data_IF_223459898398
#
_entry.id   IF_223459898398
#
_cell.length_a   1.000
_cell.length_b   1.000
_cell.length_c   1.000
_cell.angle_alpha   90.00
_cell.angle_beta   90.00
_cell.angle_gamma   90.00
#
_symmetry.space_group_name_H-M   'P 1'
#
loop_
_entity.id
_entity.type
_entity.pdbx_description
1 polymer ?
#
# COMPACT_ATOMS: atom_id res chain seq x y z
N UNK A 1 -1.58 -1.67 27.29
CA UNK A 1 -2.27 -1.49 25.84
C UNK A 1 -2.23 -2.61 25.03
N UNK A 2 -1.56 -3.88 24.85
CA UNK A 2 -1.29 -4.99 24.24
C UNK A 2 -2.78 -5.77 24.01
N UNK A 3 -3.11 -5.57 25.82
CA UNK A 3 -4.85 -6.85 26.30
C UNK A 3 -5.95 -5.75 25.46
N UNK A 4 -5.75 -4.40 25.10
CA UNK A 4 -6.79 -3.96 24.84
C UNK A 4 -7.03 -3.50 22.88
N UNK A 5 -5.63 -3.90 22.50
CA UNK A 5 -5.54 -4.08 21.41
C UNK A 5 -6.20 -5.06 21.02
N UNK A 6 -5.90 -6.46 21.34
CA UNK A 6 -6.60 -7.39 20.76
C UNK A 6 -7.54 -8.10 21.27
N UNK A 7 -8.68 -6.82 21.96
CA UNK A 7 -10.15 -6.80 22.48
C UNK A 7 -10.44 -6.08 21.54
N UNK A 8 -10.23 -5.19 20.80
CA UNK A 8 -10.28 -4.03 19.85
C UNK A 8 -10.01 -4.75 18.50
N UNK A 9 -9.37 -5.49 18.34
CA UNK A 9 -9.61 -6.52 16.96
C UNK A 9 -10.67 -7.71 16.88
N UNK A 10 -10.67 -8.62 18.19
CA UNK A 10 -11.83 -9.17 18.38
C UNK A 10 -13.11 -9.04 18.31
N UNK A 11 -13.27 -7.46 18.80
CA UNK A 11 -14.40 -7.07 18.76
C UNK A 11 -14.89 -6.42 17.57
N UNK A 12 -13.93 -6.31 16.76
CA UNK A 12 -14.50 -5.92 14.74
C UNK A 12 -14.10 -6.79 14.14
N UNK A 13 -13.45 -7.91 14.04
CA UNK A 13 -13.51 -9.35 13.57
C UNK A 13 -15.50 -9.86 13.98
N UNK A 14 -15.75 -9.73 15.18
CA UNK A 14 -16.97 -10.48 15.40
C UNK A 14 -18.11 -9.77 14.52
N UNK A 15 -18.01 -8.26 14.78
CA UNK A 15 -19.15 -7.07 14.83
C UNK A 15 -18.90 -7.01 13.46
N UNK A 16 -17.71 -7.38 12.11
CA UNK A 16 -18.14 -7.21 10.48
C UNK A 16 -18.08 -8.76 10.00
N UNK A 17 -18.03 -9.75 10.81
CA UNK A 17 -18.00 -11.03 10.22
C UNK A 17 -17.18 -10.99 9.39
N UNK A 18 -16.08 -9.96 9.18
CA UNK A 18 -15.08 -10.80 7.69
C UNK A 18 -14.22 -10.11 8.28
N UNK A 19 -12.88 -10.70 7.83
CA UNK A 19 -11.33 -10.56 8.18
C UNK A 19 -10.61 -10.72 6.31
N UNK A 20 -9.69 -9.95 6.84
CA UNK A 20 -8.49 -10.32 5.67
C UNK A 20 -7.86 -11.31 5.73
N UNK A 21 -7.14 -11.90 4.97
CA UNK A 21 -5.59 -12.68 4.79
C UNK A 21 -4.63 -12.02 5.52
N UNK A 22 -4.37 -12.23 6.82
CA UNK A 22 -2.89 -11.27 7.39
C UNK A 22 -1.41 -12.06 6.96
N UNK A 23 -0.94 -11.24 7.27
CA UNK A 23 0.89 -11.80 7.13
C UNK A 23 1.36 -11.48 6.02
N UNK A 24 0.65 -9.88 5.35
CA UNK A 24 1.08 -8.99 4.17
C UNK A 24 0.55 -9.88 2.62
N UNK A 25 -0.57 -10.78 2.94
CA UNK A 25 -1.32 -11.42 1.93
C UNK A 25 -2.11 -10.39 0.52
N UNK A 26 -3.01 -9.68 1.92
CA UNK A 26 -3.69 -8.26 1.24
C UNK A 26 -2.52 -7.13 0.75
N UNK A 27 -1.96 -6.84 0.98
CA UNK A 27 -1.06 -6.24 0.40
C UNK A 27 -0.06 -6.45 -0.42
N UNK A 28 0.15 -7.57 -0.53
CA UNK A 28 0.54 -8.24 -1.76
C UNK A 28 -0.45 -7.73 -2.71
N UNK A 29 -1.89 -8.29 -2.89
CA UNK A 29 -2.75 -8.51 -3.43
C UNK A 29 -3.34 -6.93 -4.16
N UNK A 30 -2.89 -6.08 -3.22
CA UNK A 30 -3.06 -4.43 -3.65
C UNK A 30 -1.83 -4.44 -4.66
N UNK A 31 -0.57 -4.68 -4.30
CA UNK A 31 0.47 -4.73 -5.18
C UNK A 31 -0.06 -5.00 -6.49
N UNK A 32 -0.42 -6.62 -6.27
CA UNK A 32 -0.57 -6.86 -8.02
C UNK A 32 -1.82 -5.98 -8.96
N UNK A 33 -2.46 -5.46 -8.25
CA UNK A 33 -3.29 -4.82 -8.52
C UNK A 33 -3.37 -3.17 -9.23
N UNK A 34 -2.13 -2.44 -8.56
CA UNK A 34 -1.55 -1.50 -8.67
C UNK A 34 -0.95 -1.92 -10.14
N UNK A 35 0.08 -2.78 -9.93
CA UNK A 35 0.74 -2.67 -11.42
C UNK A 35 -0.34 -3.17 -12.90
N UNK A 36 -1.38 -4.32 -12.55
CA UNK A 36 -2.29 -4.57 -13.62
C UNK A 36 -2.47 -3.19 -14.00
N UNK A 37 -2.92 -2.26 -12.79
CA UNK A 37 -4.08 -0.49 -13.34
C UNK A 37 -2.76 0.08 -13.59
N UNK A 38 -1.83 -0.12 -13.42
CA UNK A 38 -0.65 0.80 -14.23
C UNK A 38 -0.56 0.58 -15.45
N UNK A 39 -0.21 -0.95 -16.11
CA UNK A 39 0.09 -1.41 -17.22
C UNK A 39 -1.18 -1.18 -18.26
N UNK A 40 -2.62 -1.34 -17.66
CA UNK A 40 -3.57 -0.98 -18.29
C UNK A 40 -3.80 0.66 -18.42
N UNK A 41 -3.17 1.72 -17.94
CA UNK A 41 -3.50 2.67 -18.21
C UNK A 41 -2.26 3.36 -18.94
N UNK A 42 -1.25 2.49 -19.42
CA UNK A 42 -0.12 2.59 -20.46
C UNK A 42 -0.75 1.96 -21.58
N UNK A 43 -1.94 1.17 -21.73
CA UNK A 43 -1.92 0.22 -22.81
C UNK A 43 -3.22 1.24 -23.71
N UNK A 44 -3.96 1.82 -22.52
CA UNK A 44 -5.09 2.86 -22.79
C UNK A 44 -4.60 4.11 -23.87
N UNK A 45 -3.36 4.55 -23.09
CA UNK A 45 -3.12 5.84 -23.85
C UNK A 45 -2.33 5.06 -25.68
N UNK A 46 -2.01 4.23 -25.65
CA UNK A 46 -1.76 3.87 -27.15
C UNK A 46 -3.16 3.95 -27.83
N UNK A 47 -4.50 3.52 -27.35
CA UNK A 47 -4.93 3.21 -28.02
C UNK A 47 -7.02 4.39 -27.15
N UNK A 48 -6.82 5.04 -27.55
CA UNK A 48 -8.22 6.78 -27.89
C UNK A 48 -7.77 7.87 -27.68
N UNK A 49 -6.88 8.47 -27.45
CA UNK A 49 -8.26 9.53 -28.21
C UNK A 49 -9.90 9.08 -28.47
N UNK A 50 -10.62 9.30 -27.90
CA UNK A 50 -11.78 9.62 -27.87
C UNK A 50 -12.67 8.67 -26.41
N UNK A 51 -13.35 9.34 -25.86
CA UNK A 51 -14.89 8.88 -25.15
C UNK A 51 -14.29 8.36 -23.52
N UNK A 52 -14.17 8.95 -22.82
CA UNK A 52 -14.34 8.47 -21.21
C UNK A 52 -14.59 9.92 -20.56
N UNK A 53 -15.57 10.50 -19.75
CA UNK A 53 -15.17 12.18 -19.21
C UNK A 53 -15.80 13.34 -19.99
N UNK A 54 -16.81 13.70 -20.41
CA UNK A 54 -17.05 15.07 -20.63
C UNK A 54 -17.71 15.48 -19.17
N UNK A 55 -17.41 16.44 -18.82
CA UNK A 55 -17.53 17.27 -17.52
C UNK A 55 -16.15 17.35 -16.73
N UNK A 56 -14.80 17.61 -17.08
CA UNK A 56 -14.10 18.25 -16.06
C UNK A 56 -12.76 18.94 -16.56
N UNK A 57 -13.10 19.94 -15.83
CA UNK A 57 -11.73 21.37 -17.27
C UNK A 57 -10.72 20.24 -17.78
N UNK A 58 -10.52 20.54 -19.18
CA UNK A 58 -10.11 19.57 -20.00
C UNK A 58 -7.99 19.77 -19.70
N UNK A 59 -7.60 20.41 -18.83
CA UNK A 59 -6.41 20.18 -18.51
C UNK A 59 -6.26 19.33 -17.47
N UNK A 60 -6.77 19.47 -16.19
CA UNK A 60 -6.71 18.36 -14.95
C UNK A 60 -7.27 16.93 -15.46
N UNK A 61 -8.10 16.29 -16.45
CA UNK A 61 -8.93 15.75 -17.04
C UNK A 61 -7.22 14.89 -18.11
N UNK A 62 -6.82 15.58 -18.70
CA UNK A 62 -5.64 15.24 -19.21
C UNK A 62 -4.46 15.04 -18.90
N UNK A 63 -4.14 16.15 -17.86
CA UNK A 63 -2.67 15.59 -16.99
C UNK A 63 -3.12 14.09 -16.08
N UNK A 64 -4.52 13.93 -15.37
CA UNK A 64 -4.39 12.91 -14.74
C UNK A 64 -4.35 11.42 -15.44
N UNK A 65 -4.61 11.40 -16.78
CA UNK A 65 -4.12 10.02 -17.62
C UNK A 65 -2.73 9.93 -17.91
N UNK A 66 -2.03 11.23 -18.16
CA UNK A 66 -0.31 11.22 -18.11
C UNK A 66 0.16 10.62 -17.30
N UNK A 67 -0.51 11.28 -15.70
CA UNK A 67 0.87 11.08 -14.24
C UNK A 67 -0.24 9.90 -13.81
N UNK A 68 -1.06 9.47 -13.97
CA UNK A 68 -1.56 8.18 -13.62
C UNK A 68 -0.80 6.89 -13.04
N UNK A 69 -0.38 7.00 -14.91
CA UNK A 69 0.83 5.24 -14.62
C UNK A 69 1.66 5.38 -13.60
N UNK A 70 2.31 6.46 -13.63
CA UNK A 70 3.41 7.16 -12.84
C UNK A 70 2.99 7.00 -11.34
N UNK A 71 1.97 7.48 -10.99
CA UNK A 71 1.66 7.36 -9.58
C UNK A 71 1.39 6.02 -8.86
N UNK A 72 0.33 5.51 -9.56
CA UNK A 72 0.37 3.82 -9.71
C UNK A 72 1.12 3.00 -9.26
N UNK A 73 2.64 3.09 -10.56
CA UNK A 73 3.62 2.79 -10.11
C UNK A 73 4.56 3.23 -8.55
N UNK A 74 4.70 4.80 -8.58
CA UNK A 74 4.84 4.90 -7.72
C UNK A 74 4.23 3.99 -5.72
N UNK A 75 2.96 4.14 -6.05
CA UNK A 75 2.22 3.03 -4.76
C UNK A 75 2.71 1.61 -5.09
N UNK A 76 2.80 1.58 -5.99
CA UNK A 76 2.92 -0.14 -6.20
C UNK A 76 4.57 -0.18 -5.67
N UNK A 77 4.90 0.61 -5.84
CA UNK A 77 7.16 0.29 -5.47
C UNK A 77 6.72 0.88 -3.96
N UNK A 78 6.16 1.44 -3.21
CA UNK A 78 5.46 1.99 -1.38
C UNK A 78 5.10 0.77 -1.00
N UNK A 79 4.50 -0.23 -1.63
CA UNK A 79 4.02 -1.29 -1.44
C UNK A 79 4.81 -2.65 -1.44
N UNK A 80 5.42 -2.74 -2.32
CA UNK A 80 7.44 -3.53 -2.59
C UNK A 80 7.45 -3.64 -1.82
N UNK A 81 7.96 -2.23 -1.31
CA UNK A 81 9.34 -1.89 -0.15
C UNK A 81 8.49 -2.18 1.39
N UNK A 82 7.44 -2.00 1.29
CA UNK A 82 6.71 -2.21 2.83
C UNK A 82 6.93 -3.83 3.08
N UNK A 83 6.69 -4.86 1.73
CA UNK A 83 6.36 -6.17 1.72
C UNK A 83 7.82 -6.88 1.53
N UNK A 84 8.89 -6.49 1.26
CA UNK A 84 10.78 -6.51 1.19
C UNK A 84 10.83 -6.52 3.00
N UNK A 85 10.36 -5.19 3.52
CA UNK A 85 10.71 -4.82 4.82
C UNK A 85 10.47 -5.94 5.54
N UNK A 86 8.80 -6.05 5.59
CA UNK A 86 7.92 -7.26 5.97
C UNK A 86 8.48 -8.74 6.77
N UNK A 87 8.78 -9.10 4.75
CA UNK A 87 9.63 -10.65 4.67
C UNK A 87 10.95 -10.51 5.36
N UNK A 88 11.72 -9.65 5.27
CA UNK A 88 13.02 -9.37 5.82
C UNK A 88 13.33 -9.60 7.53
N UNK A 89 12.09 -8.48 7.91
CA UNK A 89 11.66 -8.89 9.59
C UNK A 89 11.02 -10.51 10.23
N UNK A 90 10.52 -10.52 9.16
CA UNK A 90 9.56 -11.91 9.78
C UNK A 90 9.70 -13.27 9.01
N UNK A 91 10.21 -13.38 7.95
CA UNK A 91 10.65 -14.49 7.43
C UNK A 91 12.22 -14.89 7.31
N UNK A 92 12.65 -15.62 7.52
CA UNK A 92 14.02 -16.01 7.13
C UNK A 92 15.13 -15.82 5.67
N UNK A 93 14.65 -14.63 5.22
CA UNK A 93 15.17 -13.88 4.32
C UNK A 93 16.59 -13.31 4.77
N UNK A 94 17.81 -13.37 4.12
CA UNK A 94 19.10 -12.94 4.28
C UNK A 94 19.48 -11.37 3.86
N UNK A 95 18.50 -11.08 2.91
CA UNK A 95 18.57 -9.73 2.83
C UNK A 95 17.05 -9.53 2.07
N UNK A 96 17.08 -7.58 2.07
CA UNK A 96 15.54 -6.91 1.16
C UNK A 96 15.95 -7.45 -0.04
N UNK A 97 16.54 -7.61 -0.63
CA UNK A 97 16.77 -8.13 -2.26
C UNK A 97 16.22 -9.25 -2.04
N UNK A 98 16.83 -10.12 -1.42
CA UNK A 98 16.22 -11.70 -1.69
C UNK A 98 15.21 -11.57 -1.65
N UNK A 99 14.12 -10.98 -0.75
CA UNK A 99 12.58 -10.33 -0.26
C UNK A 99 12.50 -9.99 -1.28
N UNK A 100 12.67 -8.93 -1.92
CA UNK A 100 12.62 -8.46 -3.03
C UNK A 100 12.17 -9.13 -4.28
N UNK A 101 13.09 -10.13 -4.68
CA UNK A 101 13.31 -11.16 -5.89
C UNK A 101 11.88 -12.09 -5.46
N UNK A 102 11.61 -12.79 -4.67
CA UNK A 102 10.71 -13.04 -3.95
C UNK A 102 9.08 -12.70 -4.06
N UNK A 103 8.94 -11.49 -3.49
CA UNK A 103 8.24 -10.72 -4.15
C UNK A 103 7.85 -10.89 -5.89
N UNK A 104 8.66 -10.29 -6.35
CA UNK A 104 8.56 -10.37 -7.82
C UNK A 104 8.28 -11.77 -9.19
N UNK A 105 9.07 -12.43 -8.13
CA UNK A 105 8.61 -13.76 -8.98
C UNK A 105 7.09 -14.55 -8.08
N UNK A 106 6.41 -14.28 -7.48
CA UNK A 106 5.14 -14.35 -6.75
C UNK A 106 4.15 -13.51 -7.56
N UNK A 107 4.50 -11.95 -7.89
CA UNK A 107 4.00 -11.17 -9.06
C UNK A 107 3.42 -11.74 -10.23
N UNK A 108 4.87 -11.83 -10.64
CA UNK A 108 4.80 -12.55 -12.03
C UNK A 108 3.97 -13.79 -12.01
N UNK A 109 3.71 -15.14 -11.14
CA UNK A 109 3.00 -16.19 -11.19
C UNK A 109 1.43 -15.62 -10.93
N UNK A 110 1.54 -14.48 -10.09
CA UNK A 110 0.16 -14.08 -9.92
C UNK A 110 -0.59 -13.34 -11.61
N UNK A 111 0.03 -12.82 -12.12
CA UNK A 111 -0.19 -12.53 -13.37
C UNK A 111 -0.30 -13.50 -14.25
N UNK A 112 0.65 -14.45 -14.37
CA UNK A 112 0.28 -15.57 -15.31
C UNK A 112 -1.21 -16.41 -14.89
N UNK A 113 -1.43 -16.54 -13.27
CA UNK A 113 -2.95 -17.17 -12.96
C UNK A 113 -3.90 -16.76 -13.57
N UNK A 114 -3.92 -15.02 -14.00
CA UNK A 114 -5.07 -14.49 -14.51
C UNK A 114 -5.60 -13.90 -13.70
N UNK A 115 -5.67 -14.50 -12.44
CA UNK A 115 -6.21 -13.98 -11.31
C UNK A 115 -5.77 -13.33 -10.08
N UNK A 116 -5.00 -12.43 -9.61
CA UNK A 116 -3.98 -12.67 -8.24
C UNK A 116 -4.75 -12.72 -7.19
N UNK A 117 -5.81 -12.73 -6.89
CA UNK A 117 -6.92 -12.97 -5.74
C UNK A 117 -6.93 -14.48 -5.53
N UNK A 118 -7.05 -15.24 -6.28
CA UNK A 118 -7.02 -16.76 -6.83
C UNK A 118 -5.89 -17.39 -6.48
N UNK A 119 -5.19 -17.02 -7.16
CA UNK A 119 -3.53 -17.04 -6.67
C UNK A 119 -2.96 -16.87 -5.10
N UNK A 120 -3.42 -15.90 -4.81
CA UNK A 120 -2.78 -15.74 -3.24
C UNK A 120 -3.26 -16.36 -2.49
N UNK A 121 -4.98 -16.82 -2.35
CA UNK A 121 -5.67 -17.91 -1.73
C UNK A 121 -5.16 -19.30 -1.73
N UNK A 122 -4.76 -19.86 -3.39
CA UNK A 122 -4.30 -21.15 -3.49
C UNK A 122 -3.07 -20.91 -2.48
N UNK A 123 -2.14 -19.85 -2.98
CA UNK A 123 -0.37 -20.15 -2.45
C UNK A 123 -1.20 -20.25 -0.59
N UNK A 124 -1.67 -19.18 0.01
CA UNK A 124 -2.03 -19.07 1.77
C UNK A 124 -2.53 -20.53 1.78
N UNK A 125 -3.77 -20.86 1.25
CA UNK A 125 -3.82 -22.37 1.76
C UNK A 125 -2.85 -23.67 1.63
N UNK A 126 -1.81 -23.07 0.42
CA UNK A 126 -0.59 -24.47 0.54
C UNK A 126 0.21 -24.00 1.62
N UNK A 127 0.75 -22.58 1.91
CA UNK A 127 1.56 -22.94 3.45
C UNK A 127 0.86 -23.95 4.50
N UNK A 128 -0.49 -23.94 4.51
CA UNK A 128 -1.27 -25.04 5.63
C UNK A 128 -0.54 -26.60 4.95
N UNK A 129 -0.66 -26.95 3.97
CA UNK A 129 -0.84 -28.20 3.16
C UNK A 129 0.90 -28.72 3.16
N UNK A 130 1.80 -27.76 2.96
CA UNK A 130 3.42 -28.06 2.57
C UNK A 130 3.71 -29.06 4.10
N UNK A 131 3.06 -28.07 4.87
CA UNK A 131 3.50 -28.88 6.32
C UNK A 131 3.29 -30.20 6.34
N UNK A 132 2.05 -30.33 6.38
CA UNK A 132 1.34 -31.55 6.82
C UNK A 132 1.93 -33.11 5.57
N UNK A 133 2.59 -32.78 4.62
CA UNK A 133 3.37 -33.74 3.76
C UNK A 133 4.77 -33.68 3.97
N UNK A 134 5.56 -33.16 5.33
CA UNK A 134 6.40 -33.63 5.23
C UNK A 134 7.41 -34.54 6.20
N UNK A 135 7.43 -35.82 5.68
CA UNK A 135 7.40 -37.18 6.29
C UNK A 135 8.18 -36.94 7.87
N UNK A 136 7.57 -37.39 8.99
CA UNK A 136 8.57 -38.14 9.99
C UNK A 136 8.97 -37.15 11.05
N UNK A 137 8.59 -36.43 11.33
CA UNK A 137 8.94 -35.77 13.09
C UNK A 137 8.01 -34.84 14.08
N UNK A 138 7.96 -35.86 14.79
CA UNK A 138 6.55 -35.63 16.01
C UNK A 138 6.93 -34.30 16.92
N UNK A 139 7.08 -33.28 16.28
CA UNK A 139 6.49 -32.05 16.44
C UNK A 139 5.91 -31.39 15.63
N UNK A 140 5.04 -31.17 14.71
CA UNK A 140 4.51 -30.67 13.68
C UNK A 140 3.44 -29.12 14.12
N UNK A 141 4.02 -27.92 14.17
CA UNK A 141 3.31 -26.39 14.44
C UNK A 141 2.92 -26.10 13.43
N UNK A 142 1.49 -26.40 13.49
CA UNK A 142 0.92 -26.03 12.38
C UNK A 142 0.98 -24.76 12.09
N UNK A 143 1.32 -23.77 10.99
CA UNK A 143 1.76 -22.31 10.91
C UNK A 143 0.17 -21.72 11.45
N UNK A 144 -0.24 -21.24 12.25
CA UNK A 144 -1.49 -20.78 12.70
C UNK A 144 -1.98 -19.65 11.38
N UNK A 145 -3.06 -20.10 10.61
CA UNK A 145 -3.86 -18.82 10.04
C UNK A 145 -3.63 -17.71 10.70
N UNK A 146 -3.22 -16.11 10.11
CA UNK A 146 -2.87 -15.29 10.44
C UNK A 146 -4.47 -14.21 9.78
N UNK A 147 -5.23 -13.72 10.31
CA UNK A 147 -6.10 -12.78 10.10
C UNK A 147 -5.76 -11.12 10.35
N UNK A 148 -6.11 -10.56 9.72
CA UNK A 148 -6.63 -8.90 9.88
C UNK A 148 -7.79 -9.02 9.84
N UNK A 149 -7.94 -7.54 10.87
CA UNK A 149 -9.74 -6.76 10.68
C UNK A 149 -9.38 -6.26 9.34
N UNK A 150 -10.86 -5.38 8.81
CA UNK A 150 -10.87 -4.99 7.58
C UNK A 150 -10.61 -3.88 8.04
N UNK A 151 -12.12 -2.96 8.44
CA UNK A 151 -11.69 -1.49 8.87
C UNK A 151 -10.73 -1.11 9.55
N UNK A 152 -10.33 -1.50 10.71
CA UNK A 152 -8.98 -1.08 11.09
C UNK A 152 -7.84 -0.90 9.94
N UNK A 153 -7.77 -1.38 9.26
CA UNK A 153 -6.32 -1.99 8.15
C UNK A 153 -7.06 -1.32 7.07
N UNK A 154 -7.79 -0.85 6.37
CA UNK A 154 -8.63 0.11 5.20
C UNK A 154 -8.46 1.41 5.89
N UNK A 155 -8.77 1.88 7.21
CA UNK A 155 -8.77 3.02 7.92
C UNK A 155 -7.08 3.22 8.20
N UNK A 156 -6.37 2.26 8.25
CA UNK A 156 -4.72 2.83 8.35
C UNK A 156 -4.45 3.24 6.92
N UNK A 157 -4.74 2.64 5.98
CA UNK A 157 -4.34 3.14 4.50
C UNK A 157 -4.49 4.03 3.97
N UNK A 158 -6.30 4.90 4.23
CA UNK A 158 -6.63 5.82 4.23
C UNK A 158 -6.15 6.56 4.76
N UNK A 159 -6.21 6.48 5.92
CA UNK A 159 -5.04 7.80 7.40
C UNK A 159 -3.77 7.99 6.35
N UNK A 160 -2.85 6.99 5.83
CA UNK A 160 -1.24 7.46 5.51
C UNK A 160 -1.96 8.07 4.10
N UNK A 161 -2.71 7.61 3.24
CA UNK A 161 -2.79 8.39 2.24
C UNK A 161 -3.59 9.88 2.21
N UNK A 162 -3.83 10.03 3.17
CA UNK A 162 -4.46 11.36 3.59
C UNK A 162 -3.36 11.82 4.00
N UNK A 163 -2.32 11.80 4.97
CA UNK A 163 -1.01 12.72 5.25
C UNK A 163 -0.29 12.41 3.79
N UNK A 164 0.01 11.49 3.47
CA UNK A 164 1.32 11.39 2.29
C UNK A 164 0.56 13.03 1.39
N UNK A 165 -0.66 12.67 1.30
CA UNK A 165 -1.58 13.71 0.19
C UNK A 165 -1.23 15.30 0.99
N UNK A 166 -1.51 15.34 2.12
CA UNK A 166 -1.24 16.73 3.18
C UNK A 166 0.54 17.13 2.74
N UNK A 167 0.93 16.34 2.76
CA UNK A 167 2.41 16.41 2.33
C UNK A 167 2.66 16.97 1.42
N UNK A 168 2.84 16.34 0.35
CA UNK A 168 2.92 16.68 -1.17
C UNK A 168 2.04 18.19 -1.81
N UNK A 169 0.97 17.97 -1.10
CA UNK A 169 0.01 19.36 -1.46
C UNK A 169 0.99 20.63 -0.70
N UNK A 170 1.69 20.35 0.19
CA UNK A 170 2.60 21.46 1.24
C UNK A 170 2.98 21.94 0.03
N UNK A 171 3.18 23.85 -0.12
CA UNK A 171 4.42 23.89 -0.54
C UNK A 171 5.18 24.85 0.30
N UNK A 172 5.01 25.19 1.90
CA UNK A 172 5.54 25.54 2.42
C UNK A 172 4.90 25.16 4.22
N UNK A 173 5.64 25.46 5.13
CA UNK A 173 5.84 25.49 6.59
C UNK A 173 5.67 27.08 7.14
N UNK A 174 4.95 27.05 7.58
CA UNK A 174 5.23 28.40 8.48
C UNK A 174 5.13 28.13 10.03
N UNK A 175 6.51 28.25 10.34
CA UNK A 175 6.71 28.36 11.61
C UNK A 175 6.83 29.65 12.49
N UNK A 176 5.76 30.18 13.10
CA UNK A 176 5.77 31.69 13.90
C UNK A 176 6.15 31.10 15.45
N UNK A 177 7.02 31.58 15.99
CA UNK A 177 7.33 31.53 17.22
C UNK A 177 7.28 33.02 18.16
N UNK A 178 6.91 32.85 19.33
CA UNK A 178 6.45 34.21 20.06
C UNK A 178 8.23 34.29 20.89
N UNK A 179 9.13 34.28 20.18
CA UNK A 179 9.88 35.07 20.26
C UNK A 179 9.66 36.93 20.83
N UNK A 180 10.08 37.46 21.86
CA UNK A 180 9.61 38.90 22.24
C UNK A 180 10.74 39.73 20.95
N UNK A 181 10.53 39.88 19.83
CA UNK A 181 10.22 40.81 19.35
C UNK A 181 9.89 41.99 19.64
N UNK A 182 10.57 42.93 19.73
CA UNK A 182 10.21 43.92 20.15
C UNK A 182 10.83 44.97 18.49
N UNK A 183 9.83 44.82 17.80
CA UNK A 183 9.63 45.34 16.62
C UNK A 183 9.40 47.07 16.51
N UNK A 184 10.59 47.65 16.73
CA UNK A 184 10.69 49.03 16.60
C UNK A 184 9.88 49.07 15.23
N UNK A 185 9.01 50.13 15.33
CA UNK A 185 7.96 50.07 13.98
C UNK A 185 8.76 51.16 13.69
N UNK A 186 9.95 51.14 12.55
CA UNK A 186 10.52 52.16 11.57
C UNK A 186 11.06 51.37 10.27
N UNK A 187 10.83 51.00 8.66
CA UNK A 187 11.56 50.72 8.16
C UNK A 187 11.49 49.57 7.44
N UNK A 188 10.71 48.85 6.83
CA UNK A 188 11.07 47.78 6.14
C UNK A 188 9.94 47.67 4.49
N UNK A 189 10.53 48.56 3.68
CA UNK A 189 9.85 49.13 2.37
C UNK A 189 10.39 48.00 1.49
N UNK A 190 9.26 47.15 1.73
CA UNK A 190 9.54 46.18 0.18
C UNK A 190 9.72 44.84 0.08
N UNK A 191 8.70 43.97 0.29
CA UNK A 191 8.59 42.77 0.02
C UNK A 191 8.06 42.35 -1.54
N UNK A 192 8.60 42.10 -2.56
CA UNK A 192 8.14 41.89 -3.86
C UNK A 192 8.36 40.35 -3.30
N UNK A 193 7.57 39.48 -3.98
CA UNK A 193 7.30 38.45 -4.31
C UNK A 193 7.34 38.14 -5.60
N UNK A 194 8.61 37.49 -6.41
CA UNK A 194 8.47 37.15 -7.80
C UNK A 194 7.76 35.70 -8.06
#
# INVERSE_FOLDING_TARGET
>A
DRFWTCAYRLYYALKEEKVFLGGGAVEFLCLSCLQILAEQSLKKENHACSGWLHNTSSWLASSLAIYRPTVLKFLANGWQKYLSTLLYNTAHYSSEFEASTYIQHHLQNATDSGSPSSYILNEYSKLNSRILNSDISNKLEQIPRVYDVVTPKIEAWRRALDLVLLVLQTDSEIITGHGHTQINSQELTGFLFL
#
